data_IF_293942682863
#
_entry.id   IF_293942682863
#
_cell.length_a   1.000
_cell.length_b   1.000
_cell.length_c   1.000
_cell.angle_alpha   90.00
_cell.angle_beta   90.00
_cell.angle_gamma   90.00
#
_symmetry.space_group_name_H-M   'P 1'
#
loop_
_entity.id
_entity.type
_entity.pdbx_description
1 polymer ?
#
# COMPACT_ATOMS: atom_id res chain seq x y z
N UNK A 1 -21.94 3.24 -7.81
CA UNK A 1 -23.00 3.89 -6.68
C UNK A 1 -23.74 2.37 -6.10
N UNK A 2 -24.19 2.45 -4.64
CA UNK A 2 -24.63 1.05 -4.07
C UNK A 2 -26.65 1.92 -4.18
N UNK A 3 -27.61 0.60 -4.45
CA UNK A 3 -28.84 1.11 -4.44
C UNK A 3 -29.56 1.92 -3.36
N UNK A 4 -30.20 3.09 -3.67
CA UNK A 4 -30.82 3.88 -2.40
C UNK A 4 -31.29 2.56 -0.78
N UNK A 5 -32.10 2.04 -1.41
CA UNK A 5 -32.78 1.18 -0.66
C UNK A 5 -31.87 0.00 -0.34
N UNK A 6 -30.51 -0.43 -0.54
CA UNK A 6 -29.56 -1.54 -0.09
C UNK A 6 -28.89 -0.90 1.20
N UNK A 7 -29.02 -1.90 2.10
CA UNK A 7 -28.43 -1.65 2.88
C UNK A 7 -26.99 -2.37 2.81
N UNK A 8 -25.73 -1.73 3.85
CA UNK A 8 -24.32 -1.86 3.49
C UNK A 8 -23.88 -3.07 4.15
N UNK A 9 -24.60 -3.71 4.75
CA UNK A 9 -25.06 -5.09 5.40
C UNK A 9 -25.30 -6.00 4.28
N UNK A 10 -26.08 -5.87 3.01
CA UNK A 10 -26.58 -6.71 1.96
C UNK A 10 -25.52 -7.12 1.10
N UNK A 11 -25.59 -8.92 1.91
CA UNK A 11 -24.57 -9.25 0.92
C UNK A 11 -24.28 -9.73 -0.58
N UNK A 12 -25.50 -9.31 -1.13
CA UNK A 12 -25.33 -9.14 -2.87
C UNK A 12 -24.40 -7.93 -3.20
N UNK A 13 -24.05 -7.36 -2.39
CA UNK A 13 -23.08 -6.04 -2.99
C UNK A 13 -21.83 -6.25 -2.01
N UNK A 14 -20.69 -6.36 -2.08
CA UNK A 14 -19.52 -6.02 -2.04
C UNK A 14 -19.28 -4.26 -1.75
N UNK A 15 -19.14 -3.43 -1.13
CA UNK A 15 -19.11 -2.20 -0.43
C UNK A 15 -17.89 -1.50 -0.15
N UNK A 16 -17.27 -0.33 -1.10
CA UNK A 16 -16.90 0.38 -0.78
C UNK A 16 -16.98 1.17 -0.13
N UNK A 17 -16.30 2.05 1.22
CA UNK A 17 -17.59 2.90 2.10
C UNK A 17 -16.74 3.83 2.61
N UNK A 18 -16.77 5.07 2.02
CA UNK A 18 -15.84 6.86 2.26
C UNK A 18 -16.66 6.72 3.92
N UNK A 19 -15.74 7.10 4.88
CA UNK A 19 -16.22 7.58 5.94
C UNK A 19 -15.75 9.12 6.58
N UNK A 20 -16.35 9.88 6.62
CA UNK A 20 -16.06 11.04 7.29
C UNK A 20 -15.46 10.79 8.80
N UNK A 21 -14.25 11.33 9.09
CA UNK A 21 -14.11 11.15 11.19
C UNK A 21 -13.39 12.50 11.40
N UNK A 22 -13.92 12.91 12.65
CA UNK A 22 -13.18 14.33 12.97
C UNK A 22 -11.95 14.07 14.16
N UNK A 23 -12.08 12.49 14.55
CA UNK A 23 -11.41 11.99 15.46
C UNK A 23 -9.72 11.10 14.67
N UNK A 24 -8.97 10.43 15.09
CA UNK A 24 -8.18 9.47 14.55
C UNK A 24 -8.71 8.04 14.37
N UNK A 25 -8.64 7.56 12.89
CA UNK A 25 -8.81 6.38 12.34
C UNK A 25 -8.25 5.79 11.67
N UNK A 26 -8.65 4.55 10.99
CA UNK A 26 -7.68 3.69 10.12
C UNK A 26 -8.69 3.61 9.09
N UNK A 27 -7.70 3.46 7.66
CA UNK A 27 -8.61 2.40 6.70
C UNK A 27 -8.71 1.25 7.01
N UNK A 28 -9.62 0.06 6.44
CA UNK A 28 -9.76 -1.41 6.84
C UNK A 28 -10.53 -2.14 5.44
N UNK A 29 -9.72 -3.20 4.57
CA UNK A 29 -10.67 -4.15 4.33
C UNK A 29 -10.92 -5.20 4.87
N UNK A 30 -12.15 -6.12 5.13
CA UNK A 30 -12.51 -7.25 5.22
C UNK A 30 -13.19 -8.13 4.51
N UNK A 31 -13.50 -9.40 4.66
CA UNK A 31 -14.05 -10.01 4.34
C UNK A 31 -15.22 -10.96 4.94
N UNK A 32 -16.98 -11.07 4.61
CA UNK A 32 -17.65 -12.21 5.09
C UNK A 32 -16.97 -13.39 4.50
N UNK A 33 -16.41 -14.52 5.25
CA UNK A 33 -15.99 -16.03 4.60
C UNK A 33 -17.04 -17.07 5.53
N UNK A 34 -17.30 -17.79 4.43
CA UNK A 34 -17.94 -19.25 5.23
C UNK A 34 -16.83 -19.78 5.70
N UNK A 35 -16.71 -20.71 7.11
CA UNK A 35 -16.30 -20.82 7.99
C UNK A 35 -16.13 -22.55 7.63
N UNK A 36 -16.87 -22.98 6.92
CA UNK A 36 -16.76 -24.27 6.04
C UNK A 36 -15.82 -24.64 4.55
N UNK A 37 -16.01 -23.94 4.14
CA UNK A 37 -15.84 -23.39 2.85
C UNK A 37 -14.40 -22.49 2.21
N UNK A 38 -14.56 -21.45 3.01
CA UNK A 38 -13.41 -20.60 2.77
C UNK A 38 -14.17 -19.40 1.97
N UNK A 39 -15.52 -19.59 1.47
CA UNK A 39 -15.59 -18.97 0.20
C UNK A 39 -16.19 -17.30 0.82
N UNK A 40 -15.36 -16.30 0.07
CA UNK A 40 -16.09 -14.92 0.94
C UNK A 40 -17.31 -14.85 0.26
N UNK A 41 -18.12 -14.66 0.73
CA UNK A 41 -19.77 -14.15 0.93
C UNK A 41 -20.03 -12.88 0.33
N UNK A 42 -18.43 -12.11 1.13
CA UNK A 42 -18.73 -10.59 0.92
C UNK A 42 -17.80 -9.94 0.97
N UNK A 43 -16.94 -9.07 0.73
CA UNK A 43 -16.06 -8.51 0.77
C UNK A 43 -16.36 -6.36 0.80
N UNK A 44 -15.92 -6.01 2.42
CA UNK A 44 -16.19 -4.59 3.00
C UNK A 44 -14.90 -3.72 2.93
N UNK A 45 -14.95 -2.98 2.58
CA UNK A 45 -13.71 -1.72 2.22
C UNK A 45 -14.35 -0.39 3.06
N UNK A 46 -12.97 0.04 4.27
CA UNK A 46 -13.92 1.18 4.83
C UNK A 46 -12.15 2.13 4.19
N UNK A 47 -12.75 3.06 3.70
CA UNK A 47 -11.68 4.38 3.46
C UNK A 47 -12.17 5.83 4.25
N UNK A 48 -10.77 6.42 5.73
CA UNK A 48 -11.49 7.35 6.32
C UNK A 48 -10.82 8.41 5.94
N UNK A 49 -11.64 9.56 5.81
CA UNK A 49 -11.36 11.12 4.78
C UNK A 49 -9.90 11.88 5.88
N UNK A 50 -9.77 11.39 7.02
CA UNK A 50 -8.31 11.69 7.35
C UNK A 50 -7.27 11.47 6.91
N UNK A 51 -7.10 10.22 6.06
CA UNK A 51 -6.12 10.20 5.75
C UNK A 51 -5.58 11.30 4.48
N UNK A 52 -6.78 11.36 3.47
CA UNK A 52 -6.03 13.05 2.50
C UNK A 52 -5.75 13.61 3.09
N UNK A 53 -6.44 14.05 4.62
CA UNK A 53 -5.95 15.82 4.79
C UNK A 53 -4.27 15.05 5.68
N UNK A 54 -3.75 14.04 5.79
CA UNK A 54 -2.43 13.48 6.54
C UNK A 54 -1.35 13.54 5.37
N UNK A 55 -2.15 13.57 3.71
CA UNK A 55 -1.16 13.39 2.92
C UNK A 55 -1.14 14.79 2.15
N UNK A 56 -2.02 15.99 2.60
CA UNK A 56 -1.97 17.20 1.99
C UNK A 56 -1.03 17.58 3.21
N UNK A 57 -0.95 17.58 4.57
CA UNK A 57 -0.08 17.93 5.62
C UNK A 57 1.54 17.64 5.02
N UNK A 58 1.25 16.52 4.60
CA UNK A 58 2.83 15.90 4.84
C UNK A 58 3.82 16.37 2.91
N UNK A 59 2.61 16.61 2.49
CA UNK A 59 2.76 17.30 0.82
C UNK A 59 3.51 19.25 0.99
N UNK A 60 2.71 19.41 2.18
CA UNK A 60 2.80 20.66 2.38
C UNK A 60 4.46 20.74 3.27
N UNK A 61 4.53 19.79 4.24
CA UNK A 61 5.50 20.16 5.24
C UNK A 61 6.76 19.37 3.65
N UNK A 62 6.80 19.26 2.68
CA UNK A 62 7.90 18.98 1.77
C UNK A 62 8.48 19.64 0.93
N UNK A 63 7.10 20.50 0.36
CA UNK A 63 7.36 21.42 -0.62
C UNK A 63 7.16 22.96 -0.20
N UNK A 64 7.35 24.08 -0.92
CA UNK A 64 6.69 25.49 -0.33
C UNK A 64 5.46 25.05 0.33
N UNK A 65 5.75 25.94 1.85
CA UNK A 65 4.16 26.05 2.52
C UNK A 65 3.44 27.55 2.06
N UNK A 66 4.11 27.99 1.32
CA UNK A 66 3.72 29.56 0.90
C UNK A 66 3.17 29.05 -0.32
N UNK A 67 3.13 28.65 -1.48
CA UNK A 67 2.85 28.19 -2.95
C UNK A 67 1.56 28.12 -2.98
N UNK A 68 0.62 28.82 -3.86
CA UNK A 68 -0.67 29.18 -3.80
C UNK A 68 -0.89 27.71 -4.91
N UNK A 69 0.22 27.03 -5.57
CA UNK A 69 -0.29 25.55 -6.56
C UNK A 69 -0.50 24.34 -5.37
N UNK A 70 -1.84 24.10 -5.64
CA UNK A 70 -1.92 22.55 -4.65
C UNK A 70 -2.11 21.66 -5.41
N UNK A 71 -1.76 22.15 -6.80
CA UNK A 71 -1.92 20.36 -7.40
C UNK A 71 -0.84 19.00 -7.18
N UNK A 72 0.22 19.81 -6.70
CA UNK A 72 1.46 18.69 -6.40
C UNK A 72 0.95 17.93 -5.07
N UNK A 73 0.21 18.59 -4.09
CA UNK A 73 -0.75 18.17 -2.75
C UNK A 73 -1.96 17.14 -3.10
N UNK A 74 -2.36 17.87 -4.15
CA UNK A 74 -3.66 16.98 -4.80
C UNK A 74 -2.79 15.53 -5.30
N UNK A 75 -2.25 15.45 -6.34
CA UNK A 75 -1.34 14.57 -6.74
C UNK A 75 -0.96 13.35 -6.16
N UNK A 76 -0.32 13.93 -5.00
CA UNK A 76 0.18 13.06 -3.75
C UNK A 76 -1.10 12.20 -3.24
N UNK A 77 -1.84 13.05 -2.64
CA UNK A 77 -3.48 12.64 -2.01
C UNK A 77 -3.86 11.36 -2.75
N UNK A 78 -4.11 11.69 -3.85
CA UNK A 78 -4.57 11.06 -5.04
C UNK A 78 -4.06 9.78 -5.21
N UNK A 79 -2.63 9.82 -5.20
CA UNK A 79 -1.59 8.73 -5.86
C UNK A 79 -2.00 7.43 -4.57
N UNK A 80 -1.67 8.25 -2.97
CA UNK A 80 -2.33 7.47 -1.87
C UNK A 80 -3.21 6.73 -1.63
N UNK A 81 -4.13 7.49 -1.94
CA UNK A 81 -5.80 7.23 -1.92
C UNK A 81 -5.97 5.62 -2.49
N UNK A 82 -5.44 5.88 -4.10
CA UNK A 82 -5.15 5.12 -5.34
C UNK A 82 -4.75 3.58 -4.60
N UNK A 83 -3.25 3.74 -3.67
CA UNK A 83 -2.64 2.61 -3.32
C UNK A 83 -3.52 2.04 -2.46
N UNK A 84 -3.85 3.28 -1.11
CA UNK A 84 -4.75 2.45 -0.04
C UNK A 84 -6.00 1.93 -0.44
N UNK A 85 -6.40 2.36 -1.21
CA UNK A 85 -7.79 1.44 -1.76
C UNK A 85 -7.86 0.30 -2.52
N UNK A 86 -6.12 -0.34 -3.15
CA UNK A 86 -5.93 -1.16 -3.85
C UNK A 86 -5.62 -2.42 -2.41
N UNK A 87 -4.34 -1.42 -1.93
CA UNK A 87 -4.38 -2.39 -0.35
C UNK A 87 -5.90 -2.92 0.58
N UNK A 88 -6.75 -2.25 0.78
CA UNK A 88 -7.86 -2.16 1.83
C UNK A 88 -8.75 -3.45 0.31
N UNK A 89 -8.79 -3.72 -1.07
CA UNK A 89 -9.53 -4.52 -1.22
C UNK A 89 -8.64 -5.54 -1.07
N UNK A 90 -7.34 -5.58 -1.64
CA UNK A 90 -6.52 -6.80 -1.22
C UNK A 90 -6.97 -7.91 -0.11
N UNK A 91 -6.92 -7.25 1.24
CA UNK A 91 -7.72 -7.93 2.12
C UNK A 91 -9.21 -8.33 2.22
N UNK A 92 -9.72 -7.73 1.34
CA UNK A 92 -11.57 -8.47 0.72
C UNK A 92 -10.81 -9.66 -0.01
N UNK A 93 -9.72 -9.87 -0.67
CA UNK A 93 -9.67 -11.18 -1.49
C UNK A 93 -8.90 -12.30 -0.70
N UNK A 94 -8.63 -11.61 0.64
CA UNK A 94 -7.81 -12.49 1.66
C UNK A 94 -6.49 -12.55 1.60
N UNK A 95 -5.42 -11.41 1.12
CA UNK A 95 -4.33 -10.85 1.38
C UNK A 95 -4.15 -10.03 2.30
N UNK A 96 -2.89 -11.12 3.37
CA UNK A 96 -2.30 -10.40 4.30
C UNK A 96 -1.04 -9.36 3.97
N UNK A 97 -0.82 -8.59 4.93
CA UNK A 97 0.85 -7.63 4.67
C UNK A 97 1.71 -8.17 4.38
N UNK A 98 2.83 -7.96 3.45
CA UNK A 98 3.99 -8.29 2.67
C UNK A 98 4.50 -7.19 2.86
N UNK A 99 5.84 -7.07 4.17
CA UNK A 99 6.01 -6.26 4.91
C UNK A 99 7.98 -6.43 3.92
N UNK A 100 7.51 -7.43 3.07
CA UNK A 100 9.52 -7.59 2.60
C UNK A 100 9.05 -6.77 1.25
N UNK A 101 8.04 -6.51 0.16
CA UNK A 101 7.81 -5.77 -0.84
C UNK A 101 8.61 -4.36 -1.66
N UNK A 102 9.23 -3.64 -0.48
CA UNK A 102 9.96 -2.73 -0.16
C UNK A 102 11.99 -3.42 -0.72
N UNK A 103 11.44 -4.21 -0.12
CA UNK A 103 13.22 -5.10 -0.47
C UNK A 103 13.15 -4.94 -2.20
N UNK A 104 12.13 -5.14 -2.83
CA UNK A 104 11.75 -5.43 -4.12
C UNK A 104 10.87 -4.25 -5.22
N UNK A 105 11.41 -3.54 -5.10
CA UNK A 105 11.06 -2.51 -5.89
C UNK A 105 9.22 -1.72 -5.63
N UNK A 106 9.03 -2.08 -4.40
CA UNK A 106 7.20 -1.79 -4.46
C UNK A 106 6.73 -2.62 -4.73
N UNK A 107 7.13 -4.38 -4.64
CA UNK A 107 6.21 -5.73 -5.59
C UNK A 107 5.07 -5.85 -4.87
N UNK A 108 4.51 -4.83 -3.86
CA UNK A 108 3.03 -4.87 -3.47
C UNK A 108 2.36 -4.02 -2.68
N UNK A 109 1.11 -3.97 -2.90
CA UNK A 109 0.39 -2.68 -2.00
C UNK A 109 0.01 -3.31 -0.87
N UNK A 110 0.14 -4.59 -0.38
CA UNK A 110 0.14 -4.89 0.77
C UNK A 110 0.86 -4.65 1.94
N UNK A 111 1.80 -4.08 1.39
CA UNK A 111 3.02 -2.90 2.09
C UNK A 111 2.31 -1.91 3.06
N UNK A 112 2.91 -1.15 3.92
CA UNK A 112 3.12 0.02 4.54
C UNK A 112 4.16 0.97 4.11
N UNK A 113 3.96 1.49 3.14
CA UNK A 113 5.41 2.21 2.31
C UNK A 113 4.99 3.60 2.73
N UNK A 114 5.79 4.09 3.43
CA UNK A 114 6.20 5.96 3.04
C UNK A 114 5.89 6.86 1.81
N UNK A 115 5.71 7.97 1.67
CA UNK A 115 5.94 8.19 0.22
C UNK A 115 7.89 8.48 -0.28
N UNK A 116 7.80 7.70 -1.19
CA UNK A 116 9.01 7.84 -1.78
C UNK A 116 9.47 9.57 -2.60
N UNK A 117 10.06 10.42 -1.32
CA UNK A 117 10.43 11.54 -1.41
C UNK A 117 12.02 11.33 -2.55
N UNK A 118 11.66 11.81 -3.64
CA UNK A 118 13.51 12.36 -3.72
C UNK A 118 13.56 13.74 -4.28
N UNK A 119 14.83 13.97 -4.60
CA UNK A 119 15.47 15.28 -5.57
C UNK A 119 15.28 15.17 -6.92
N UNK A 120 14.60 15.82 -7.45
CA UNK A 120 15.19 16.42 -8.97
C UNK A 120 16.76 16.61 -9.22
N UNK A 121 16.42 16.64 -10.67
CA UNK A 121 17.69 17.29 -11.24
C UNK A 121 18.20 18.67 -11.09
N UNK A 122 17.65 19.32 -10.78
CA UNK A 122 17.67 20.77 -10.20
C UNK A 122 17.58 20.48 -8.31
N UNK A 123 17.68 19.82 -7.59
CA UNK A 123 17.69 20.05 -6.49
C UNK A 123 15.98 19.75 -5.50
N UNK A 124 15.39 20.07 -6.19
CA UNK A 124 14.02 20.29 -5.78
C UNK A 124 13.37 18.87 -5.73
N UNK A 125 12.50 19.09 -4.73
CA UNK A 125 11.56 18.11 -3.73
C UNK A 125 10.76 17.41 -5.17
N UNK A 126 10.81 16.26 -5.38
CA UNK A 126 10.28 15.47 -6.67
C UNK A 126 9.04 14.37 -5.62
N UNK A 127 8.06 14.41 -5.82
CA UNK A 127 6.77 13.76 -5.60
C UNK A 127 6.40 12.75 -6.60
N UNK A 128 6.71 12.67 -7.62
CA UNK A 128 5.54 12.15 -8.83
C UNK A 128 5.68 11.01 -9.08
N UNK A 129 6.40 10.33 -7.92
CA UNK A 129 6.55 8.76 -7.83
C UNK A 129 5.82 8.69 -6.38
N UNK A 130 5.29 9.27 -5.31
CA UNK A 130 5.64 8.93 -4.34
C UNK A 130 4.86 7.93 -3.72
N UNK A 131 3.74 7.73 -4.54
CA UNK A 131 3.13 5.73 -4.55
C UNK A 131 2.77 5.84 -5.43
N UNK A 132 2.81 4.36 -5.71
CA UNK A 132 2.32 3.49 -7.16
C UNK A 132 1.01 3.28 -7.22
N UNK A 133 0.53 3.74 -8.31
CA UNK A 133 -0.69 3.72 -8.48
C UNK A 133 -1.65 2.02 -9.12
N UNK A 134 -1.12 1.02 -9.44
CA UNK A 134 -1.13 -0.38 -9.82
C UNK A 134 -0.88 -0.99 -8.67
N UNK A 135 -1.34 -2.49 -9.01
CA UNK A 135 -0.96 -3.47 -7.74
C UNK A 135 0.38 -3.82 -8.51
N UNK A 136 1.44 -4.53 -7.25
CA UNK A 136 2.42 -4.83 -7.79
C UNK A 136 2.75 -6.39 -8.16
N UNK A 137 3.97 -6.96 -8.60
CA UNK A 137 4.10 -8.31 -8.85
C UNK A 137 4.09 -9.23 -8.24
N UNK A 138 4.26 -8.97 -7.07
CA UNK A 138 3.67 -10.13 -6.22
C UNK A 138 2.14 -10.04 -6.04
N UNK A 139 1.63 -9.01 -5.68
CA UNK A 139 0.08 -8.80 -5.77
C UNK A 139 -0.72 -9.68 -6.75
N UNK A 140 0.21 -9.43 -7.96
CA UNK A 140 -0.31 -10.61 -9.36
C UNK A 140 0.08 -12.04 -9.45
N UNK A 141 1.25 -12.28 -8.53
CA UNK A 141 1.39 -13.64 -8.38
C UNK A 141 0.77 -14.34 -7.33
N UNK A 142 0.07 -13.42 -6.26
CA UNK A 142 -0.54 -14.04 -5.38
C UNK A 142 -2.34 -13.98 -5.96
N UNK A 143 -2.23 -13.48 -6.38
CA UNK A 143 -4.09 -13.63 -7.04
C UNK A 143 -3.66 -14.76 -7.96
N UNK A 144 -2.59 -14.99 -8.73
CA UNK A 144 -2.74 -16.11 -9.69
C UNK A 144 -2.52 -17.29 -8.49
N UNK A 145 -2.09 -17.54 -7.56
CA UNK A 145 -1.77 -18.81 -6.84
C UNK A 145 -3.50 -18.71 -6.07
N UNK A 146 -4.17 -17.84 -5.59
CA UNK A 146 -5.57 -18.25 -4.95
C UNK A 146 -6.75 -18.28 -5.67
N UNK A 147 -6.61 -17.98 -7.08
CA UNK A 147 -7.87 -17.28 -7.89
C UNK A 147 -7.81 -17.83 -9.37
N UNK A 148 -6.33 -18.89 -9.67
CA UNK A 148 -6.78 -19.64 -11.14
C UNK A 148 -7.53 -20.63 -10.73
N UNK A 149 -8.59 -20.67 -11.92
CA UNK A 149 -9.29 -21.83 -12.22
C UNK A 149 -8.33 -22.64 -13.19
N UNK A 150 -7.93 -24.05 -13.06
CA UNK A 150 -7.20 -24.79 -13.93
C UNK A 150 -8.53 -26.30 -14.34
N UNK A 151 -8.28 -26.36 -15.66
CA UNK A 151 -8.94 -27.39 -16.45
C UNK A 151 -8.64 -28.77 -15.27
N UNK A 152 -9.58 -29.68 -15.40
CA UNK A 152 -9.48 -30.46 -14.76
C UNK A 152 -8.38 -31.77 -15.02
N UNK A 153 -7.62 -31.43 -16.21
CA UNK A 153 -6.65 -32.55 -16.83
C UNK A 153 -5.25 -31.78 -16.05
N UNK A 154 -5.26 -30.78 -15.67
CA UNK A 154 -3.96 -30.10 -14.83
C UNK A 154 -3.47 -30.60 -13.67
N UNK A 155 -2.68 -30.99 -13.51
CA UNK A 155 -1.49 -31.16 -12.17
C UNK A 155 -1.86 -29.42 -10.68
N UNK A 156 -2.52 -28.91 -10.87
CA UNK A 156 -2.58 -27.93 -10.23
C UNK A 156 -1.60 -27.80 -9.03
N UNK A 157 -1.56 -29.01 -8.10
CA UNK A 157 -0.15 -29.08 -7.46
C UNK A 157 1.05 -28.65 -8.06
N UNK A 158 1.36 -29.10 -8.66
CA UNK A 158 2.95 -29.40 -9.51
C UNK A 158 2.91 -27.75 -10.13
N UNK A 159 1.74 -26.99 -10.76
CA UNK A 159 1.67 -25.57 -11.43
C UNK A 159 1.90 -24.22 -10.75
N UNK A 160 1.25 -24.50 -9.42
CA UNK A 160 1.18 -23.46 -8.22
C UNK A 160 2.51 -23.99 -7.91
N UNK A 161 3.13 -24.98 -7.38
CA UNK A 161 4.41 -25.01 -6.62
C UNK A 161 5.35 -24.38 -7.84
N UNK A 162 5.29 -24.53 -9.32
CA UNK A 162 6.12 -24.30 -10.38
C UNK A 162 5.60 -22.30 -10.03
N UNK A 163 4.86 -21.78 -9.75
CA UNK A 163 4.31 -20.46 -9.95
C UNK A 163 5.62 -19.82 -8.60
N UNK A 164 5.03 -20.52 -7.37
CA UNK A 164 5.64 -20.17 -6.43
C UNK A 164 7.85 -20.35 -6.87
N UNK A 165 8.11 -21.31 -7.25
CA UNK A 165 9.26 -21.15 -7.39
C UNK A 165 9.56 -19.95 -8.56
N UNK A 166 9.27 -19.88 -9.83
CA UNK A 166 9.47 -18.50 -10.33
C UNK A 166 9.28 -17.25 -9.75
N UNK A 167 7.69 -17.09 -8.31
CA UNK A 167 7.94 -15.89 -7.75
C UNK A 167 9.11 -15.63 -6.85
N UNK A 168 9.66 -16.70 -6.42
CA UNK A 168 10.40 -17.01 -5.94
C UNK A 168 11.96 -16.41 -6.11
N UNK A 169 12.24 -16.90 -7.45
CA UNK A 169 13.49 -16.83 -8.21
C UNK A 169 13.60 -15.23 -8.77
N UNK A 170 12.21 -14.35 -8.99
CA UNK A 170 12.26 -13.22 -9.55
C UNK A 170 12.15 -12.27 -8.07
N UNK A 171 13.01 -12.83 -6.92
CA UNK A 171 13.38 -11.72 -5.81
C UNK A 171 11.66 -11.46 -4.77
N UNK A 172 10.36 -11.63 -5.08
CA UNK A 172 9.02 -11.51 -4.62
C UNK A 172 9.58 -12.01 -3.24
N UNK A 173 9.72 -11.74 -2.03
CA UNK A 173 9.33 -12.05 -0.47
C UNK A 173 8.50 -12.29 -0.32
N UNK A 174 7.80 -13.02 0.46
CA UNK A 174 6.50 -12.80 1.70
C UNK A 174 6.68 -12.91 2.75
N UNK A 175 6.96 -11.25 3.64
CA UNK A 175 6.91 -11.38 5.45
C UNK A 175 5.89 -11.12 5.64
N UNK A 176 4.87 -11.35 6.46
CA UNK A 176 3.46 -11.22 7.04
C UNK A 176 3.76 -10.32 8.73
N UNK A 177 3.02 -10.00 9.00
CA UNK A 177 2.78 -9.30 10.30
C UNK A 177 3.37 -10.04 11.55
N UNK A 178 3.12 -11.29 11.60
CA UNK A 178 4.27 -12.57 12.61
C UNK A 178 5.17 -12.78 12.74
N UNK A 179 5.89 -12.36 11.08
CA UNK A 179 7.06 -12.44 11.13
C UNK A 179 8.27 -11.64 11.22
N UNK A 180 7.54 -10.67 10.62
CA UNK A 180 8.50 -8.91 10.10
C UNK A 180 8.32 -8.49 12.12
N UNK A 181 7.27 -8.75 12.89
CA UNK A 181 7.03 -7.62 13.86
C UNK A 181 6.85 -9.34 15.34
N UNK A 182 7.87 -10.14 15.09
CA UNK A 182 8.30 -10.97 16.29
C UNK A 182 8.54 -10.17 17.34
N UNK A 183 8.23 -10.40 18.60
CA UNK A 183 8.17 -9.87 19.92
C UNK A 183 9.44 -9.55 20.27
N UNK A 184 10.29 -10.16 19.88
CA UNK A 184 11.93 -10.02 20.29
C UNK A 184 12.80 -9.67 19.26
N UNK A 185 12.43 -9.05 18.29
CA UNK A 185 13.16 -9.34 16.94
C UNK A 185 12.37 -8.21 15.75
N UNK A 186 13.30 -7.54 14.72
CA UNK A 186 13.26 -7.08 13.97
C UNK A 186 13.64 -8.01 12.77
N UNK A 187 12.72 -7.97 11.69
CA UNK A 187 12.81 -8.30 10.30
C UNK A 187 13.97 -7.78 9.70
N UNK A 188 15.54 -8.19 8.77
CA UNK A 188 15.94 -7.35 8.21
C UNK A 188 15.67 -6.67 7.01
N UNK A 189 14.90 -7.12 6.46
CA UNK A 189 14.42 -6.72 4.91
C UNK A 189 12.62 -6.78 4.86
N UNK A 190 11.86 -6.96 6.43
CA UNK A 190 10.75 -6.84 6.11
C UNK A 190 10.36 -5.55 7.48
N UNK A 191 10.35 -4.14 6.95
CA UNK A 191 9.83 -2.82 8.10
C UNK A 191 8.32 -2.54 7.61
N UNK A 192 7.99 -1.51 8.36
CA UNK A 192 6.90 -0.95 8.11
C UNK A 192 7.27 0.71 7.91
N UNK A 193 6.76 1.39 6.62
CA UNK A 193 7.36 2.88 6.43
C UNK A 193 8.56 2.89 6.35
N UNK A 194 9.12 2.33 5.23
CA UNK A 194 10.33 2.39 4.68
C UNK A 194 10.09 1.88 2.96
N UNK A 195 11.18 2.18 2.39
CA UNK A 195 11.63 1.92 0.89
C UNK A 195 12.84 1.81 0.74
N UNK A 196 12.93 1.06 -0.71
CA UNK A 196 14.17 0.71 -0.85
C UNK A 196 14.76 -0.58 -0.59
N UNK A 197 15.62 -0.76 -1.07
CA UNK A 197 16.38 -2.12 -0.39
C UNK A 197 17.29 -2.61 0.56
N UNK A 198 17.84 -1.32 0.61
CA UNK A 198 18.99 -0.83 1.79
C UNK A 198 18.71 0.45 2.79
N UNK A 199 18.64 0.12 4.17
CA UNK A 199 17.38 0.74 5.08
C UNK A 199 18.96 1.39 5.26
N UNK A 200 20.39 1.80 4.96
CA UNK A 200 21.31 2.71 5.05
C UNK A 200 21.68 3.79 3.91
N UNK A 201 20.92 3.17 2.73
CA UNK A 201 20.82 4.05 1.94
C UNK A 201 19.72 5.01 1.80
N UNK A 202 18.77 4.43 2.23
CA UNK A 202 17.31 5.24 2.91
C UNK A 202 17.73 6.17 3.74
N UNK A 203 18.40 5.89 4.61
CA UNK A 203 18.43 6.98 5.73
C UNK A 203 19.11 7.80 5.05
N UNK A 204 20.34 7.81 4.47
CA UNK A 204 20.71 8.60 3.65
C UNK A 204 20.24 9.66 2.61
N UNK A 205 19.38 9.16 1.76
CA UNK A 205 18.66 9.90 1.17
C UNK A 205 17.73 10.55 1.70
N UNK A 206 16.82 10.14 2.99
CA UNK A 206 15.82 10.93 3.53
C UNK A 206 16.84 11.80 4.17
N UNK A 207 18.02 11.90 4.77
CA UNK A 207 18.70 12.74 5.24
C UNK A 207 19.07 13.93 4.95
N UNK A 208 19.00 13.83 3.06
CA UNK A 208 19.31 14.90 2.46
C UNK A 208 17.91 15.58 2.01
N UNK A 209 17.09 15.05 1.48
CA UNK A 209 15.81 15.36 1.57
C UNK A 209 15.17 16.00 2.87
N UNK A 210 15.50 16.18 4.00
CA UNK A 210 14.97 16.93 5.26
C UNK A 210 15.99 17.99 5.70
N UNK A 211 17.57 17.79 5.06
CA UNK A 211 18.14 19.14 5.30
C UNK A 211 17.82 19.87 3.82
N UNK A 212 17.27 19.20 2.62
CA UNK A 212 16.60 20.30 1.73
C UNK A 212 15.60 20.92 2.48
N UNK A 213 14.59 20.46 2.97
CA UNK A 213 13.37 20.92 3.63
C UNK A 213 13.26 21.81 4.73
N UNK A 214 14.12 21.31 5.90
CA UNK A 214 14.43 22.29 6.65
C UNK A 214 15.14 23.89 6.07
N UNK A 215 16.26 23.58 4.99
CA UNK A 215 16.53 25.47 4.73
C UNK A 215 15.26 26.13 3.94
N UNK A 216 14.25 25.39 3.19
CA UNK A 216 13.32 25.84 2.86
C UNK A 216 12.56 26.54 3.67
N UNK A 217 11.95 26.01 4.57
CA UNK A 217 11.30 26.69 5.97
C UNK A 217 12.08 27.71 6.34
N UNK A 218 13.64 27.71 6.41
CA UNK A 218 14.53 29.04 7.25
C UNK A 218 14.39 29.69 6.32
N UNK A 219 14.43 29.85 4.93
CA UNK A 219 14.23 30.78 4.22
C UNK A 219 13.29 31.38 4.00
N UNK A 220 11.61 31.10 4.10
CA UNK A 220 10.54 31.35 3.97
C UNK A 220 9.98 31.57 5.51
N UNK A 221 10.36 32.01 6.28
CA UNK A 221 10.35 32.27 7.91
C UNK A 221 10.69 33.43 8.04
#
# INVERSE_FOLDING_TARGET
LLPVEAHPWDIRYNMIQWVHRSTRGWSYGSSIVDPRTGEIIKGQVSLGSLRVRQDFLIAQGLLNMYDDDINPLMTLAESRLKQLAAHEVGHTLGLVHNYAASSNNRASVMDYPHPLVKLDNNGEIDLSQAYDVNIGEWDIAAIKYGYTQYAEDIDTDSTLKTLLEETYKRGLRFISDRDARAADGAHPIAHLWDEGTEAANELIRMMIVREKVLKNISENS
#
